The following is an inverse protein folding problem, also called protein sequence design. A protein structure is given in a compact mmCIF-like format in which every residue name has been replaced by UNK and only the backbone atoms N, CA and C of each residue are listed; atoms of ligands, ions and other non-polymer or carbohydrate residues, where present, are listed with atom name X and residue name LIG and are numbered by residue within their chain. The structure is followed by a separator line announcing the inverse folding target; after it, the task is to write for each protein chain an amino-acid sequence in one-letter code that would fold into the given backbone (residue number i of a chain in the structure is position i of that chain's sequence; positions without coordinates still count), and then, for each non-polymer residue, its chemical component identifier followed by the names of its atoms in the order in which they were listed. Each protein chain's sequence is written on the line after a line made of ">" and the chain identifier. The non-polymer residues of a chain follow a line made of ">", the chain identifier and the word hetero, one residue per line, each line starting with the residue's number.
data_IF_981008645324
#
_entry.id   IF_981008645324
#
_cell.length_a   1.000
_cell.length_b   1.000
_cell.length_c   1.000
_cell.angle_alpha   90.00
_cell.angle_beta   90.00
_cell.angle_gamma   90.00
#
_symmetry.space_group_name_H-M   'P 1'
#
loop_
_entity.id
_entity.type
_entity.pdbx_description
1 polymer ?
#
# COMPACT_ATOMS: atom_id res chain seq x y z
N UNK A 1 -12.12 -7.89 -18.62
CA UNK A 1 -12.88 -6.92 -17.47
C UNK A 1 -12.98 -5.86 -17.50
N UNK A 2 -12.20 -4.77 -18.66
CA UNK A 2 -12.07 -3.72 -18.95
C UNK A 2 -12.98 -3.64 -20.34
N UNK A 3 -12.39 -4.43 -21.14
CA UNK A 3 -13.25 -4.32 -22.49
C UNK A 3 -15.11 -4.51 -22.17
N UNK A 4 -14.83 -5.59 -21.31
CA UNK A 4 -16.69 -5.96 -21.12
C UNK A 4 -17.49 -4.60 -20.76
N UNK A 5 -16.71 -3.79 -19.47
CA UNK A 5 -17.64 -3.09 -19.32
C UNK A 5 -17.52 -1.49 -20.28
N UNK A 6 -16.82 -1.33 -21.22
CA UNK A 6 -16.91 -0.37 -22.51
C UNK A 6 -18.21 -1.00 -23.72
N UNK A 7 -17.76 -2.65 -23.43
CA UNK A 7 -19.10 -3.35 -24.68
C UNK A 7 -20.37 -3.18 -24.56
N UNK A 8 -20.31 -3.27 -23.06
CA UNK A 8 -22.04 -3.70 -22.43
C UNK A 8 -22.61 -2.18 -21.97
N UNK A 9 -23.62 -1.73 -22.39
CA UNK A 9 -24.39 -0.58 -21.83
C UNK A 9 -24.65 -0.88 -20.33
N UNK A 10 -24.63 0.05 -19.83
CA UNK A 10 -24.37 0.35 -18.34
C UNK A 10 -26.39 -0.36 -17.64
N UNK A 11 -27.20 0.00 -18.49
CA UNK A 11 -28.45 -1.10 -18.29
C UNK A 11 -28.24 -2.29 -17.90
N UNK A 12 -27.43 -3.03 -18.41
CA UNK A 12 -27.19 -4.30 -18.46
C UNK A 12 -25.94 -4.91 -17.83
N UNK A 13 -25.64 -4.42 -16.87
CA UNK A 13 -24.38 -4.90 -16.05
C UNK A 13 -25.09 -5.67 -15.57
N UNK A 14 -24.15 -6.62 -15.26
CA UNK A 14 -24.55 -7.71 -13.85
C UNK A 14 -23.48 -7.47 -12.80
N UNK A 15 -23.50 -8.98 -11.95
CA UNK A 15 -22.97 -8.82 -10.88
C UNK A 15 -21.35 -8.25 -10.64
N UNK A 16 -20.67 -9.11 -12.14
CA UNK A 16 -19.14 -8.83 -12.40
C UNK A 16 -18.71 -7.87 -12.67
N UNK A 17 -19.66 -6.96 -13.77
CA UNK A 17 -19.48 -5.46 -14.21
C UNK A 17 -19.50 -4.52 -12.59
N UNK A 18 -20.59 -4.89 -12.04
CA UNK A 18 -21.06 -4.04 -10.94
C UNK A 18 -19.57 -4.10 -9.72
N UNK A 19 -19.40 -5.42 -9.37
CA UNK A 19 -17.88 -5.45 -8.67
C UNK A 19 -16.68 -4.97 -8.90
N UNK A 20 -16.72 -4.66 -10.39
CA UNK A 20 -15.67 -4.05 -11.03
C UNK A 20 -15.63 -2.92 -11.06
N UNK A 21 -16.36 -1.96 -11.21
CA UNK A 21 -16.42 -0.46 -11.27
C UNK A 21 -16.40 0.45 -9.67
N UNK A 22 -16.33 -0.04 -9.19
CA UNK A 22 -15.21 0.69 -7.74
C UNK A 22 -13.87 0.46 -7.79
N UNK A 23 -13.39 -0.59 -8.65
CA UNK A 23 -11.69 -0.42 -8.94
C UNK A 23 -11.66 0.37 -9.77
N UNK A 24 -12.45 0.03 -10.94
CA UNK A 24 -11.92 1.61 -12.04
C UNK A 24 -12.04 3.11 -11.87
N UNK A 25 -13.32 3.10 -11.25
CA UNK A 25 -13.31 4.12 -10.56
C UNK A 25 -12.45 5.03 -9.49
N UNK A 26 -11.63 4.00 -8.47
CA UNK A 26 -10.64 4.37 -7.80
C UNK A 26 -9.51 4.47 -8.65
N UNK A 27 -8.82 3.63 -9.78
CA UNK A 27 -7.74 3.87 -10.66
C UNK A 27 -8.16 5.50 -11.67
N UNK A 28 -9.61 5.08 -12.08
CA UNK A 28 -9.43 6.68 -12.50
C UNK A 28 -9.26 8.23 -11.70
N UNK A 29 -9.75 7.93 -10.13
CA UNK A 29 -9.39 8.81 -9.07
C UNK A 29 -7.99 9.49 -8.99
N UNK A 30 -6.85 8.18 -9.17
CA UNK A 30 -5.78 7.93 -8.86
C UNK A 30 -5.05 8.61 -9.70
N UNK A 31 -5.41 8.50 -11.64
CA UNK A 31 -4.87 8.58 -12.33
C UNK A 31 -5.04 9.98 -13.27
N UNK A 32 -6.08 10.47 -12.80
CA UNK A 32 -6.44 12.12 -13.00
C UNK A 32 -5.54 12.95 -12.17
N UNK A 33 -4.88 12.85 -10.82
CA UNK A 33 -3.62 13.37 -10.35
C UNK A 33 -2.32 13.49 -11.21
N UNK A 34 -2.46 12.55 -11.92
CA UNK A 34 -1.02 12.78 -12.47
C UNK A 34 -1.09 12.45 -14.44
N UNK A 35 -2.34 13.00 -14.60
CA UNK A 35 -2.28 13.00 -16.47
C UNK A 35 -1.82 14.23 -16.60
N UNK A 36 -1.05 14.22 -17.29
CA UNK A 36 -0.36 15.63 -18.40
C UNK A 36 -1.39 15.93 -19.48
N UNK A 37 -2.28 17.41 -18.66
CA UNK A 37 -3.09 17.18 -19.56
C UNK A 37 -2.44 18.32 -21.00
N UNK A 38 -2.31 17.83 -22.49
CA UNK A 38 -2.05 18.34 -23.56
C UNK A 38 -2.44 19.83 -23.43
N UNK A 39 -1.21 20.60 -23.39
CA UNK A 39 -1.42 21.59 -23.61
C UNK A 39 -0.72 22.69 -22.15
N UNK A 40 -0.61 21.88 -21.12
CA UNK A 40 0.00 22.08 -19.96
C UNK A 40 1.58 22.54 -20.06
N UNK A 41 2.05 23.55 -20.13
CA UNK A 41 3.17 23.95 -20.11
C UNK A 41 3.90 23.53 -18.76
N UNK A 42 5.28 22.49 -18.96
CA UNK A 42 5.74 21.92 -18.24
C UNK A 42 5.97 23.09 -16.68
N UNK A 43 5.26 23.21 -15.34
CA UNK A 43 5.57 23.83 -14.22
C UNK A 43 4.66 24.57 -13.36
N UNK A 44 3.12 24.60 -13.56
CA UNK A 44 1.98 24.89 -13.20
C UNK A 44 1.50 23.85 -11.73
N UNK A 45 0.97 24.05 -10.98
CA UNK A 45 0.61 23.69 -9.80
C UNK A 45 -1.36 23.41 -10.17
N UNK A 46 -1.65 24.24 -11.04
CA UNK A 46 -2.59 24.41 -11.53
C UNK A 46 -3.48 22.73 -11.92
N UNK A 47 -2.74 22.07 -13.16
CA UNK A 47 -2.86 21.32 -13.43
C UNK A 47 -3.18 19.85 -12.43
N UNK A 48 -2.07 19.80 -11.18
CA UNK A 48 -1.95 18.87 -10.14
C UNK A 48 -3.47 18.85 -9.40
N UNK A 49 -4.07 20.40 -9.31
CA UNK A 49 -5.04 20.67 -8.74
C UNK A 49 -6.54 20.23 -9.05
N UNK A 50 -6.57 20.74 -10.74
CA UNK A 50 -7.24 20.36 -11.24
C UNK A 50 -7.59 19.00 -11.45
N UNK A 51 -6.38 17.83 -11.19
CA UNK A 51 -6.82 16.79 -11.47
C UNK A 51 -6.87 16.11 -9.56
N UNK A 52 -6.99 17.03 -8.94
CA UNK A 52 -7.14 16.19 -7.82
C UNK A 52 -8.81 16.39 -7.58
N UNK A 53 -9.29 17.73 -8.31
CA UNK A 53 -10.83 17.85 -8.20
C UNK A 53 -11.67 16.79 -9.36
N UNK A 54 -11.10 16.58 -10.46
CA UNK A 54 -11.66 15.48 -11.10
C UNK A 54 -11.53 14.12 -10.68
N UNK A 55 -10.02 14.09 -9.36
CA UNK A 55 -10.33 12.64 -9.24
C UNK A 55 -10.86 12.64 -7.82
N UNK A 56 -11.47 13.60 -7.51
CA UNK A 56 -12.59 13.56 -6.09
C UNK A 56 -13.83 13.10 -6.70
N UNK A 57 -14.23 13.53 -7.95
CA UNK A 57 -15.22 12.84 -8.60
C UNK A 57 -15.36 11.46 -8.81
N UNK A 58 -14.30 10.91 -9.52
CA UNK A 58 -14.40 9.57 -9.05
C UNK A 58 -14.22 8.86 -8.31
N UNK A 59 -13.79 8.86 -7.03
CA UNK A 59 -12.90 8.82 -5.74
C UNK A 59 -14.71 8.85 -5.00
N UNK A 60 -15.60 9.88 -4.74
CA UNK A 60 -16.56 9.79 -4.47
C UNK A 60 -17.45 8.82 -4.59
N UNK A 61 -18.01 8.89 -6.34
CA UNK A 61 -18.22 7.26 -6.60
C UNK A 61 -17.84 6.36 -6.26
N UNK A 62 -16.64 5.69 -6.59
CA UNK A 62 -16.16 4.46 -6.19
C UNK A 62 -16.41 4.20 -4.57
N UNK A 63 -16.21 5.63 -4.22
CA UNK A 63 -16.75 5.10 -2.32
C UNK A 63 -18.22 4.63 -2.28
N UNK A 64 -19.55 5.39 -3.45
CA UNK A 64 -20.37 5.13 -3.19
C UNK A 64 -21.10 3.97 -3.46
N UNK A 65 -20.59 3.79 -4.56
CA UNK A 65 -20.53 1.96 -4.93
C UNK A 65 -19.88 0.73 -4.65
N UNK A 66 -19.43 1.06 -3.37
CA UNK A 66 -19.06 0.23 -2.64
C UNK A 66 -18.83 0.03 -1.29
N UNK A 67 -19.36 -0.73 -0.18
CA UNK A 67 -19.38 -0.99 1.36
C UNK A 67 -17.40 -1.27 1.62
N UNK A 68 -16.81 -0.14 2.00
CA UNK A 68 -16.03 -0.69 2.42
C UNK A 68 -15.53 -1.27 3.92
N UNK A 69 -16.23 -1.40 4.23
CA UNK A 69 -15.78 -2.41 5.68
C UNK A 69 -16.77 -3.88 5.62
N UNK A 70 -16.93 -4.24 4.23
CA UNK A 70 -17.20 -5.54 3.77
C UNK A 70 -16.71 -5.94 2.61
N UNK A 71 -15.26 -5.43 2.44
CA UNK A 71 -14.25 -6.30 1.31
C UNK A 71 -13.76 -7.40 1.75
N UNK A 72 -14.30 -8.38 0.87
CA UNK A 72 -14.23 -9.99 0.88
C UNK A 72 -13.73 -10.90 -0.35
N UNK A 73 -12.82 -9.85 -1.36
CA UNK A 73 -12.48 -10.22 -2.55
C UNK A 73 -11.43 -9.41 -3.18
N UNK A 74 -10.57 -10.22 -3.97
CA UNK A 74 -9.25 -9.05 -4.16
C UNK A 74 -9.72 -7.82 -4.76
N UNK A 75 -10.22 -7.75 -5.91
CA UNK A 75 -10.99 -6.63 -7.05
C UNK A 75 -11.97 -5.64 -5.86
N UNK A 76 -12.38 -5.53 -4.64
CA UNK A 76 -12.66 -4.95 -3.80
C UNK A 76 -11.69 -4.42 -3.19
N UNK A 77 -10.49 -5.20 -2.57
CA UNK A 77 -9.49 -5.00 -1.85
C UNK A 77 -8.04 -4.28 -2.71
N UNK A 78 -8.45 -4.47 -3.80
CA UNK A 78 -7.52 -3.22 -4.59
C UNK A 78 -8.18 -1.96 -4.97
N UNK A 79 -9.78 -1.76 -5.15
CA UNK A 79 -10.34 -0.86 -5.13
C UNK A 79 -10.00 0.16 -3.85
N UNK A 80 -9.90 -0.80 -2.41
CA UNK A 80 -9.67 0.60 -1.24
C UNK A 80 -8.15 0.90 -1.30
N UNK A 81 -7.09 -0.01 -1.54
CA UNK A 81 -6.13 0.36 -2.00
C UNK A 81 -5.26 1.37 -2.85
N UNK A 82 -6.60 1.85 -4.15
CA UNK A 82 -6.20 2.86 -5.17
C UNK A 82 -6.71 4.35 -4.27
N UNK A 83 -7.85 3.34 -3.92
CA UNK A 83 -8.33 5.14 -2.40
C UNK A 83 -7.79 5.41 -1.79
N UNK A 84 -6.87 4.45 -0.88
CA UNK A 84 -5.50 4.80 -0.02
C UNK A 84 -4.60 5.74 -0.59
N UNK A 85 -3.91 4.95 -1.91
CA UNK A 85 -3.16 5.87 -2.56
C UNK A 85 -3.62 7.49 -3.43
N UNK A 86 -4.78 7.38 -3.47
CA UNK A 86 -5.36 8.86 -3.78
C UNK A 86 -5.42 9.51 -2.87
N UNK A 87 -6.19 9.27 -1.21
CA UNK A 87 -6.04 9.90 0.07
C UNK A 87 -4.87 10.57 0.37
N UNK A 88 -3.99 9.60 0.27
CA UNK A 88 -2.08 9.87 0.54
C UNK A 88 -1.68 11.12 -0.48
N UNK A 89 -1.94 10.92 -1.50
CA UNK A 89 -1.29 12.15 -2.81
C UNK A 89 -2.59 13.18 -2.21
N UNK A 90 -3.44 12.90 -2.10
CA UNK A 90 -4.49 14.23 -1.98
C UNK A 90 -4.12 14.91 -0.05
N UNK A 91 -3.25 14.47 0.38
CA UNK A 91 -2.68 14.49 1.67
C UNK A 91 -3.70 14.50 3.02
N UNK A 92 -5.39 13.99 2.75
CA UNK A 92 -5.85 13.31 3.66
C UNK A 92 -5.69 12.32 5.06
N UNK A 93 -4.44 12.50 5.63
CA UNK A 93 -3.89 11.17 5.84
C UNK A 93 -4.63 10.68 6.87
N UNK A 94 -5.04 11.37 7.51
CA UNK A 94 -6.56 10.79 8.63
C UNK A 94 -7.45 9.75 7.89
N UNK A 95 -8.25 10.18 6.93
CA UNK A 95 -8.93 9.64 6.73
C UNK A 95 -8.28 8.11 5.62
N UNK A 96 -6.83 8.43 5.39
CA UNK A 96 -5.90 7.19 4.74
C UNK A 96 -5.78 6.35 5.80
N UNK A 97 -5.23 6.89 7.01
CA UNK A 97 -5.02 6.00 7.66
C UNK A 97 -6.07 4.70 8.49
N UNK A 98 -7.55 5.28 8.72
CA UNK A 98 -8.19 4.70 8.72
C UNK A 98 -8.71 3.49 7.42
N UNK A 99 -8.43 3.92 6.51
CA UNK A 99 -8.82 2.93 5.20
C UNK A 99 -7.74 1.62 5.10
N UNK A 100 -6.57 2.45 5.29
CA UNK A 100 -5.63 1.44 5.91
C UNK A 100 -5.87 0.40 6.40
N UNK A 101 -6.53 0.88 7.95
CA UNK A 101 -6.63 -0.29 8.64
C UNK A 101 -8.35 -1.33 8.31
N UNK A 102 -8.88 -0.58 7.60
CA UNK A 102 -9.68 -1.91 6.77
C UNK A 102 -9.22 -2.41 5.77
N UNK A 103 -8.46 -1.99 5.06
CA UNK A 103 -7.67 -3.07 4.23
C UNK A 103 -6.92 -3.94 4.45
N UNK A 104 -6.33 -3.54 5.98
CA UNK A 104 -5.74 -4.60 6.64
C UNK A 104 -6.62 -5.72 6.94
N UNK A 105 -7.61 -5.31 7.81
CA UNK A 105 -8.50 -6.46 8.79
C UNK A 105 -8.76 -6.97 7.31
N UNK A 106 -9.80 -6.56 6.37
CA UNK A 106 -9.76 -7.36 5.12
C UNK A 106 -9.00 -8.40 4.53
N UNK A 107 -7.68 -7.91 4.24
CA UNK A 107 -6.73 -8.89 4.32
C UNK A 107 -6.04 -9.87 4.65
N UNK A 108 -6.28 -9.51 6.42
CA UNK A 108 -6.46 -10.60 7.40
C UNK A 108 -7.36 -11.80 7.35
N UNK A 109 -8.57 -11.54 7.33
CA UNK A 109 -9.71 -11.87 7.26
C UNK A 109 -9.62 -12.81 5.75
N UNK A 110 -8.96 -12.54 4.58
CA UNK A 110 -8.55 -13.16 3.42
C UNK A 110 -7.58 -14.40 3.86
N UNK A 111 -6.71 -14.19 4.90
CA UNK A 111 -5.58 -14.77 5.34
C UNK A 111 -4.33 -14.47 4.09
N UNK A 112 -3.84 -12.98 3.47
CA UNK A 112 -3.38 -12.92 2.71
C UNK A 112 -1.69 -12.45 3.96
N UNK A 113 -2.03 -12.67 5.22
CA UNK A 113 -0.94 -12.62 5.77
C UNK A 113 -0.52 -13.87 6.08
N UNK A 114 -0.18 -14.97 5.77
CA UNK A 114 -0.46 -16.13 5.55
C UNK A 114 0.21 -16.61 4.61
N UNK A 115 1.17 -17.38 4.68
CA UNK A 115 2.23 -18.80 3.59
C UNK A 115 1.47 -20.03 3.56
N UNK A 116 -0.01 -19.45 3.07
CA UNK A 116 -0.78 -20.56 2.65
C UNK A 116 -0.48 -21.58 1.63
N UNK A 117 -0.30 -22.92 1.90
CA UNK A 117 0.51 -23.79 0.78
C UNK A 117 -0.96 -24.42 0.21
N UNK A 118 -2.20 -24.02 0.02
CA UNK A 118 -2.83 -24.07 -0.83
C UNK A 118 -2.98 -24.02 -2.24
N UNK A 119 -3.35 -24.34 -2.96
CA UNK A 119 -3.61 -24.80 -4.94
C UNK A 119 -3.91 -23.16 -4.82
N UNK A 120 -3.27 -21.85 -4.77
CA UNK A 120 -3.58 -20.76 -6.02
C UNK A 120 -2.72 -20.85 -7.16
N UNK A 121 -3.42 -20.43 -8.08
CA UNK A 121 -2.54 -20.25 -9.74
C UNK A 121 -1.07 -19.11 -8.82
N UNK A 122 -0.17 -19.25 -9.73
CA UNK A 122 0.98 -18.42 -9.96
C UNK A 122 0.66 -17.02 -9.76
N UNK A 123 -0.38 -16.31 -11.02
CA UNK A 123 -0.94 -15.33 -10.48
C UNK A 123 -2.03 -14.87 -9.01
N UNK A 124 -2.83 -15.24 -9.23
CA UNK A 124 -3.37 -15.31 -7.73
C UNK A 124 -2.42 -15.15 -6.61
N UNK A 125 -1.66 -16.13 -6.36
CA UNK A 125 -0.99 -16.41 -5.07
C UNK A 125 0.44 -14.86 -4.90
N UNK A 126 0.85 -14.23 -6.46
CA UNK A 126 1.28 -13.31 -6.07
C UNK A 126 0.21 -11.37 -6.25
N UNK A 127 -0.88 -11.82 -6.79
CA UNK A 127 -1.31 -10.93 -6.83
C UNK A 127 -1.46 -10.58 -5.19
N UNK A 128 -2.01 -11.61 -4.15
CA UNK A 128 -2.66 -11.81 -2.91
C UNK A 128 -1.54 -11.39 -2.12
N UNK A 129 -0.07 -11.76 -2.36
CA UNK A 129 0.99 -11.37 -1.64
C UNK A 129 1.81 -10.17 -1.43
N UNK A 130 1.58 -9.28 -3.16
CA UNK A 130 1.94 -7.85 -3.48
C UNK A 130 0.53 -7.09 -2.36
N UNK A 131 -0.58 -7.34 -3.15
CA UNK A 131 -1.73 -6.48 -2.07
C UNK A 131 -1.07 -6.45 -0.44
N UNK A 132 -0.95 -7.75 0.10
CA UNK A 132 -0.40 -7.42 1.46
C UNK A 132 0.75 -6.20 2.01
N UNK A 133 1.84 -6.69 1.08
CA UNK A 133 3.14 -5.84 1.47
C UNK A 133 2.88 -4.72 1.17
N UNK A 134 1.75 -4.17 0.25
CA UNK A 134 1.43 -2.83 -0.14
C UNK A 134 0.74 -2.22 1.16
N UNK A 135 -0.18 -2.94 1.73
CA UNK A 135 -0.99 -2.30 2.83
C UNK A 135 0.15 -2.45 3.97
N UNK A 136 1.28 -3.36 3.91
CA UNK A 136 2.15 -3.48 5.34
C UNK A 136 3.12 -1.71 5.11
N UNK A 137 3.59 -1.63 3.88
CA UNK A 137 4.62 -0.20 3.32
C UNK A 137 3.46 0.83 3.86
N UNK A 138 2.46 0.38 3.22
CA UNK A 138 1.04 1.76 3.68
C UNK A 138 0.91 2.52 5.07
N UNK A 139 0.39 1.10 5.83
CA UNK A 139 0.81 0.85 7.21
C UNK A 139 1.87 2.11 8.00
N UNK A 140 3.04 1.52 7.57
CA UNK A 140 4.25 1.74 8.49
C UNK A 140 4.86 3.12 7.70
N UNK A 141 4.39 3.87 6.72
CA UNK A 141 4.64 4.86 6.12
C UNK A 141 3.60 6.17 6.47
N UNK A 142 2.30 5.77 6.63
CA UNK A 142 1.55 6.62 7.64
C UNK A 142 1.56 6.36 8.48
N UNK A 143 1.84 5.66 9.49
CA UNK A 143 2.28 5.82 10.88
C UNK A 143 3.40 6.25 11.51
N UNK A 144 4.58 6.17 11.03
CA UNK A 144 5.48 7.09 10.92
C UNK A 144 5.06 8.28 10.86
N UNK A 145 4.49 9.19 10.02
CA UNK A 145 4.12 10.35 9.48
C UNK A 145 2.95 11.03 10.78
N UNK A 146 1.92 9.98 11.53
CA UNK A 146 1.28 10.40 12.09
C UNK A 146 1.97 10.26 14.01
N UNK A 147 3.05 9.40 13.62
CA UNK A 147 3.22 9.14 15.76
C UNK A 147 2.66 8.23 16.07
N UNK A 148 1.90 7.12 15.26
CA UNK A 148 1.30 6.02 15.53
C UNK A 148 1.79 4.64 15.38
N UNK A 149 1.73 3.50 16.48
CA UNK A 149 1.77 2.57 16.44
C UNK A 149 1.99 1.86 15.36
N UNK A 150 2.29 0.60 14.44
CA UNK A 150 1.83 -0.06 13.52
C UNK A 150 0.61 -0.96 13.97
N UNK A 151 -0.25 -1.49 13.30
CA UNK A 151 -1.02 -1.96 13.57
C UNK A 151 -1.20 -3.66 13.49
N UNK A 152 -0.13 -4.23 12.98
CA UNK A 152 0.24 -5.90 13.19
C UNK A 152 1.35 -5.78 13.28
N UNK A 153 1.85 -6.86 14.45
CA UNK A 153 2.98 -7.27 14.89
C UNK A 153 3.80 -8.10 13.49
N UNK A 154 4.77 -8.10 13.44
CA UNK A 154 5.82 -8.84 12.43
C UNK A 154 5.62 -10.64 12.97
N UNK A 155 5.26 -11.07 13.79
CA UNK A 155 5.30 -12.36 14.84
C UNK A 155 3.96 -12.88 14.06
N UNK A 156 2.86 -11.93 13.50
CA UNK A 156 2.28 -12.27 13.37
C UNK A 156 1.62 -12.60 12.05
N UNK A 157 3.16 -12.56 11.27
CA UNK A 157 2.91 -13.02 9.41
C UNK A 157 4.03 -13.82 9.27
N UNK A 158 3.66 -14.55 8.43
CA UNK A 158 4.62 -15.71 7.69
C UNK A 158 4.72 -15.55 6.22
N UNK A 159 3.66 -14.39 5.31
CA UNK A 159 4.12 -14.36 4.22
C UNK A 159 5.51 -13.83 3.22
N UNK A 160 5.53 -14.50 2.44
CA UNK A 160 7.08 -14.15 1.93
C UNK A 160 6.94 -12.92 1.21
N UNK A 161 7.87 -12.21 0.58
CA UNK A 161 8.38 -11.44 -0.09
C UNK A 161 7.72 -11.39 -1.61
N UNK A 162 7.48 -10.93 -2.36
CA UNK A 162 6.59 -10.73 -3.66
C UNK A 162 7.99 -11.15 -4.65
N UNK A 163 7.95 -12.88 -5.37
CA UNK A 163 9.12 -12.79 -6.40
C UNK A 163 9.34 -11.69 -7.38
N UNK A 164 10.75 -11.91 -7.62
CA UNK A 164 11.74 -10.62 -8.39
C UNK A 164 11.10 -11.16 -9.59
N UNK A 165 9.93 -11.45 -10.09
CA UNK A 165 9.70 -11.83 -11.86
C UNK A 165 8.34 -10.94 -12.36
N UNK A 166 8.99 -10.40 -14.09
CA UNK A 166 7.50 -9.49 -14.07
C UNK A 166 6.78 -10.45 -14.26
N UNK A 167 5.33 -9.31 -14.51
CA UNK A 167 3.67 -9.80 -14.91
C UNK A 167 3.88 -10.88 -16.03
N UNK A 168 4.86 -10.33 -17.07
CA UNK A 168 4.68 -10.94 -17.97
C UNK A 168 5.49 -12.29 -18.34
N UNK A 169 5.95 -12.92 -17.03
CA UNK A 169 6.43 -14.22 -16.79
C UNK A 169 5.73 -14.66 -15.81
N UNK A 170 4.59 -14.01 -15.35
CA UNK A 170 3.49 -14.78 -14.30
C UNK A 170 2.74 -15.68 -15.00
N UNK A 171 2.20 -16.69 -15.57
CA UNK A 171 0.95 -17.05 -16.05
C UNK A 171 0.18 -18.06 -15.22
N UNK A 172 -0.99 -18.34 -15.32
CA UNK A 172 -1.93 -19.36 -14.44
C UNK A 172 -1.25 -20.57 -14.11
N UNK A 173 -0.46 -21.10 -15.03
CA UNK A 173 -0.05 -22.61 -14.97
C UNK A 173 1.26 -22.33 -14.12
N UNK A 174 2.66 -21.47 -14.67
CA UNK A 174 3.80 -21.19 -13.87
C UNK A 174 4.38 -20.29 -14.17
N UNK A 175 5.51 -19.82 -13.30
CA UNK A 175 6.65 -19.06 -13.33
C UNK A 175 7.54 -19.24 -14.27
N UNK A 176 7.48 -18.41 -15.23
CA UNK A 176 8.56 -18.72 -16.99
C UNK A 176 10.28 -17.53 -15.80
N UNK A 177 10.64 -18.66 -16.86
CA UNK A 177 12.38 -17.60 -16.12
C UNK A 177 12.48 -16.16 -17.13
N UNK A 178 13.26 -15.19 -16.34
CA UNK A 178 12.92 -13.91 -16.87
C UNK A 178 14.17 -13.77 -17.72
N UNK A 179 14.87 -12.81 -19.03
CA UNK A 179 15.75 -12.54 -19.62
C UNK A 179 17.17 -12.21 -18.99
N UNK A 180 18.07 -13.09 -19.31
CA UNK A 180 19.55 -12.95 -18.09
C UNK A 180 19.67 -11.38 -18.64
N UNK A 181 19.79 -10.28 -17.45
CA UNK A 181 20.49 -9.25 -17.03
C UNK A 181 19.18 -8.32 -16.66
N UNK A 182 18.41 -8.82 -17.38
CA UNK A 182 16.47 -8.01 -16.59
C UNK A 182 16.37 -7.93 -14.89
N UNK A 183 16.46 -6.89 -14.91
CA UNK A 183 16.02 -6.70 -13.29
C UNK A 183 14.27 -6.56 -13.09
N UNK A 184 14.02 -7.32 -12.23
CA UNK A 184 13.08 -7.08 -12.09
C UNK A 184 11.93 -5.85 -11.23
N UNK A 185 10.87 -5.15 -11.93
CA UNK A 185 10.74 -4.18 -10.97
C UNK A 185 10.24 -4.10 -9.86
N UNK A 186 9.78 -6.06 -9.42
CA UNK A 186 9.76 -6.10 -7.75
C UNK A 186 10.92 -6.20 -7.02
N UNK A 187 12.27 -6.42 -7.74
CA UNK A 187 13.30 -6.45 -6.98
C UNK A 187 13.73 -4.99 -6.40
N UNK A 188 12.85 -3.73 -6.86
CA UNK A 188 12.77 -2.30 -6.49
C UNK A 188 11.82 -2.26 -5.18
N UNK A 189 10.68 -3.35 -5.59
CA UNK A 189 9.52 -2.97 -4.77
C UNK A 189 9.94 -3.68 -3.81
N UNK A 190 10.81 -5.00 -3.55
CA UNK A 190 10.84 -5.82 -1.96
C UNK A 190 12.18 -5.01 -1.14
N UNK A 191 12.73 -4.25 -2.10
CA UNK A 191 14.47 -3.32 -1.59
C UNK A 191 13.29 -2.14 -0.72
N UNK A 192 12.32 -1.79 -1.21
CA UNK A 192 11.41 -0.66 -0.54
C UNK A 192 10.43 -1.05 0.50
N UNK A 193 10.36 -2.43 0.63
CA UNK A 193 9.92 -3.23 1.52
C UNK A 193 10.87 -3.53 2.51
N UNK A 194 12.33 -3.95 2.52
CA UNK A 194 12.79 -4.05 3.51
C UNK A 194 13.34 -2.45 4.03
N UNK A 195 13.25 -1.37 3.41
CA UNK A 195 13.41 0.04 3.84
C UNK A 195 12.39 0.24 4.76
N UNK A 196 10.87 -0.45 4.47
CA UNK A 196 10.58 0.43 5.23
C UNK A 196 10.05 -1.05 6.72
N UNK A 197 10.56 -1.78 6.78
CA UNK A 197 11.35 -2.88 7.86
C UNK A 197 12.19 -2.16 9.03
N UNK A 198 13.04 -1.17 8.13
CA UNK A 198 13.80 -0.42 9.25
C UNK A 198 12.84 1.19 9.70
N UNK A 199 12.26 1.53 8.91
CA UNK A 199 11.30 2.50 9.43
C UNK A 199 10.99 1.93 10.61
N UNK A 200 9.83 1.06 10.14
CA UNK A 200 9.23 0.31 11.43
C UNK A 200 10.11 0.02 12.46
N UNK A 201 11.42 -0.35 12.62
CA UNK A 201 12.56 -0.51 13.82
C UNK A 201 13.12 1.19 14.39
N UNK A 202 12.81 1.85 13.97
CA UNK A 202 13.15 3.66 13.89
C UNK A 202 12.02 3.77 14.52
N UNK A 203 10.76 3.62 14.16
CA UNK A 203 9.31 3.98 15.04
C UNK A 203 9.13 3.35 16.15
N UNK A 204 9.64 2.47 16.27
CA UNK A 204 9.73 1.17 17.90
C UNK A 204 10.42 1.61 18.71
N UNK A 205 11.98 1.81 18.48
CA UNK A 205 13.18 1.83 19.36
C UNK A 205 13.63 3.60 19.49
N UNK A 206 13.23 4.62 18.34
CA UNK A 206 13.62 5.49 18.55
C UNK A 206 12.21 6.51 18.98
N UNK A 207 11.13 5.87 18.92
CA UNK A 207 10.07 6.76 19.28
C UNK A 207 8.85 6.01 20.24
N UNK A 208 9.34 5.66 21.05
CA UNK A 208 8.59 4.74 21.92
C UNK A 208 7.49 5.25 22.50
N UNK A 209 6.46 5.07 23.03
CA UNK A 209 5.20 5.52 23.49
C UNK A 209 5.20 5.51 25.26
N UNK A 210 5.93 4.47 25.54
CA UNK A 210 5.71 4.08 26.81
C UNK A 210 7.40 4.87 28.21
N UNK A 211 8.31 5.29 26.99
CA UNK A 211 9.23 5.74 27.19
C UNK A 211 9.73 7.31 28.22
N UNK A 212 8.18 8.03 28.57
CA UNK A 212 8.22 9.13 29.03
C UNK A 212 8.55 8.82 30.75
N UNK A 213 8.75 8.15 31.00
CA UNK A 213 9.06 7.73 32.79
C UNK A 213 10.73 7.50 32.70
N UNK A 214 11.52 7.86 31.85
CA UNK A 214 13.22 7.77 31.79
C UNK A 214 12.87 9.78 32.04
N UNK A 215 12.59 10.54 32.81
CA UNK A 215 13.13 11.70 33.24
C UNK A 215 14.22 10.92 33.55
N UNK A 216 15.45 12.40 33.30
CA UNK A 216 15.82 12.53 34.24
C UNK A 216 15.45 13.49 35.48
N UNK A 217 15.96 12.77 36.71
CA UNK A 217 15.56 14.16 37.87
C UNK A 217 16.32 15.10 37.42
N UNK A 218 15.16 16.63 37.35
CA UNK A 218 15.43 17.64 36.93
C UNK A 218 15.14 18.50 35.88
N UNK A 219 14.58 17.58 35.03
CA UNK A 219 14.23 18.37 33.48
C UNK A 219 12.99 18.73 33.35
N UNK A 220 12.93 20.05 33.41
CA UNK A 220 11.28 20.32 32.61
C UNK A 220 10.43 20.28 31.39
N UNK A 221 11.34 19.56 30.81
CA UNK A 221 10.92 18.53 29.75
C UNK A 221 11.23 17.26 29.54
N UNK A 222 10.37 16.38 29.49
CA UNK A 222 10.27 14.81 29.60
C UNK A 222 11.55 14.74 28.47
N UNK A 223 12.58 14.34 28.46
CA UNK A 223 13.96 14.04 27.54
C UNK A 223 14.10 12.71 27.43
N UNK A 224 13.81 12.16 25.85
CA UNK A 224 13.82 10.53 26.21
C UNK A 224 15.32 10.01 25.87
N UNK A 225 15.79 8.83 26.42
CA UNK A 225 17.30 8.84 25.71
C UNK A 225 17.31 7.41 24.67
N UNK A 226 17.27 7.50 23.71
CA UNK A 226 17.42 6.26 23.16
C UNK A 226 19.44 5.89 23.19
N UNK A 227 19.21 4.65 23.19
CA UNK A 227 20.70 3.79 23.84
C UNK A 227 21.22 4.07 22.53
N UNK A 228 22.24 4.18 22.45
CA UNK A 228 23.64 4.52 20.81
C UNK A 228 23.72 3.03 20.72
N UNK A 229 23.34 1.76 21.37
CA UNK A 229 23.80 0.35 20.42
C UNK A 229 22.23 0.04 19.66
N UNK A 230 20.64 1.16 20.17
CA UNK A 230 20.03 0.97 19.47
C UNK A 230 20.17 1.60 18.09
N UNK A 231 20.56 3.03 17.92
CA UNK A 231 21.38 3.62 16.82
C UNK A 231 21.85 2.85 15.52
N UNK A 232 23.29 2.51 16.60
CA UNK A 232 24.54 1.76 15.56
C UNK A 232 23.87 0.86 15.16
N UNK A 233 22.62 -0.13 15.32
CA UNK A 233 22.10 -1.06 15.41
C UNK A 233 21.16 -0.91 14.02
N UNK A 234 20.34 0.59 14.03
CA UNK A 234 19.77 0.70 12.68
C UNK A 234 20.69 1.22 11.51
N UNK A 235 21.55 2.19 12.08
CA UNK A 235 22.33 2.32 10.72
C UNK A 235 23.68 1.28 10.11
N UNK A 236 23.65 0.19 10.86
CA UNK A 236 23.87 -1.54 10.43
C UNK A 236 23.33 -1.71 9.36
N UNK A 237 22.00 -1.67 9.72
CA UNK A 237 20.61 -2.35 8.59
C UNK A 237 20.76 -1.16 7.63
N UNK A 238 20.73 -0.09 7.51
CA UNK A 238 20.55 0.47 6.43
C UNK A 238 21.67 0.83 5.46
N UNK A 239 22.96 0.13 6.08
CA UNK A 239 24.21 0.67 5.59
C UNK A 239 24.08 -1.16 4.77
N UNK A 240 23.41 -1.98 5.02
CA UNK A 240 23.32 -3.42 4.98
C UNK A 240 22.04 -3.24 3.37
N UNK A 241 21.14 -2.23 3.59
CA UNK A 241 20.27 -2.19 2.80
C UNK A 241 20.88 -1.15 1.53
N UNK A 242 21.28 -0.46 1.59
CA UNK A 242 22.50 0.18 0.46
C UNK A 242 23.10 -0.35 -0.65
N UNK A 243 24.10 -1.32 -0.02
CA UNK A 243 25.09 -2.50 -0.24
C UNK A 243 24.10 -3.54 -1.25
#
# INVERSE_FOLDING_TARGET
>A
MFDRIYDTPPENFGDEENRFLPLLYSILALGSMFMDHPGAFKGQDVSYKEGIDQGLKYFTAARQMMEITDCRDMPSLQAVLFMILFLQSSANLSTCYSYIGIALRSALRMGLHRNLTYSFNPIERETRRRAFWIIRKMDTYVSALLGFPKMLNDEDVDQELPIEVDDEYITRDAILPMPPGKLSIFAASNAHTKLMFILAKVIRDVYPLKSAEQCMPGSERPTYVVSHAKIQAIEYDLQAWLE
#
